data_IF_593612539788
#
_entry.id   IF_593612539788
#
_cell.length_a   1.000
_cell.length_b   1.000
_cell.length_c   1.000
_cell.angle_alpha   90.00
_cell.angle_beta   90.00
_cell.angle_gamma   90.00
#
_symmetry.space_group_name_H-M   'P 1'
#
loop_
_entity.id
_entity.type
_entity.pdbx_description
1 polymer ?
#
# COMPACT_ATOMS: atom_id res chain seq x y z
N UNK A 1 -32.53 -66.05 -48.40
CA UNK A 1 -30.72 -65.15 -47.94
C UNK A 1 -31.10 -64.24 -47.80
N UNK A 2 -31.11 -63.13 -46.24
CA UNK A 2 -31.15 -62.38 -45.72
C UNK A 2 -30.24 -61.56 -45.63
N UNK A 3 -29.49 -60.19 -46.36
CA UNK A 3 -28.27 -59.62 -45.77
C UNK A 3 -28.32 -58.62 -45.08
N UNK A 4 -27.97 -58.52 -43.89
CA UNK A 4 -28.59 -57.77 -42.71
C UNK A 4 -27.27 -56.31 -42.93
N UNK A 5 -27.44 -55.09 -42.92
CA UNK A 5 -26.53 -54.07 -43.11
C UNK A 5 -25.77 -53.72 -42.01
N UNK A 6 -24.78 -54.03 -41.97
CA UNK A 6 -23.60 -52.80 -40.70
C UNK A 6 -24.14 -51.82 -40.69
N UNK A 7 -24.01 -51.19 -39.52
CA UNK A 7 -24.24 -49.95 -39.46
C UNK A 7 -22.73 -49.56 -38.56
N UNK A 8 -21.92 -49.03 -39.16
CA UNK A 8 -20.27 -48.42 -38.69
C UNK A 8 -20.75 -47.36 -38.28
N UNK A 9 -20.78 -46.83 -36.64
CA UNK A 9 -21.10 -45.84 -35.97
C UNK A 9 -19.16 -44.79 -35.97
N UNK A 10 -19.85 -43.39 -36.35
CA UNK A 10 -18.45 -42.65 -36.34
C UNK A 10 -17.58 -42.90 -34.81
N UNK A 11 -17.17 -42.84 -34.70
CA UNK A 11 -15.97 -42.91 -32.90
C UNK A 11 -15.37 -41.07 -33.63
N UNK A 12 -16.38 -40.25 -32.60
CA UNK A 12 -15.89 -38.79 -32.44
C UNK A 12 -14.96 -38.72 -31.69
N UNK A 13 -13.21 -38.60 -32.35
CA UNK A 13 -12.28 -38.23 -30.94
C UNK A 13 -12.89 -36.90 -30.28
N UNK A 14 -13.00 -36.77 -29.19
CA UNK A 14 -12.93 -35.50 -28.67
C UNK A 14 -11.32 -35.03 -27.86
N UNK A 15 -10.88 -34.23 -28.71
CA UNK A 15 -9.70 -33.67 -28.54
C UNK A 15 -9.91 -32.77 -27.12
N UNK A 16 -9.34 -32.96 -26.35
CA UNK A 16 -9.35 -32.08 -25.01
C UNK A 16 -8.55 -31.43 -24.68
N UNK A 17 -8.53 -30.40 -25.47
CA UNK A 17 -7.34 -29.41 -25.39
C UNK A 17 -7.41 -28.98 -24.12
N UNK A 18 -6.17 -29.21 -23.22
CA UNK A 18 -5.51 -28.90 -22.08
C UNK A 18 -5.19 -27.67 -21.64
N UNK A 19 -5.65 -26.52 -22.11
CA UNK A 19 -4.92 -25.33 -22.06
C UNK A 19 -4.39 -25.14 -20.85
N UNK A 20 -3.19 -25.19 -21.22
CA UNK A 20 -1.35 -24.69 -19.60
C UNK A 20 -2.41 -23.46 -19.87
N UNK A 21 -2.23 -23.00 -18.54
CA UNK A 21 -2.73 -21.78 -17.89
C UNK A 21 -1.30 -21.45 -17.45
N UNK A 22 -0.49 -20.68 -18.11
CA UNK A 22 0.49 -19.87 -17.39
C UNK A 22 0.05 -19.11 -17.09
N UNK A 23 0.15 -19.52 -15.84
CA UNK A 23 -0.34 -18.20 -14.96
C UNK A 23 1.01 -17.69 -13.90
N UNK A 24 1.40 -16.20 -14.35
CA UNK A 24 2.68 -15.65 -13.85
C UNK A 24 2.45 -16.16 -12.38
N UNK A 25 3.83 -16.46 -11.95
CA UNK A 25 4.34 -16.74 -10.40
C UNK A 25 4.17 -15.18 -9.56
N UNK A 26 3.88 -14.79 -8.41
CA UNK A 26 3.46 -14.05 -7.94
C UNK A 26 4.88 -13.76 -7.31
N UNK A 27 5.58 -12.56 -7.18
CA UNK A 27 7.04 -12.40 -7.19
C UNK A 27 7.14 -11.43 -6.05
N UNK A 28 7.74 -12.10 -4.67
CA UNK A 28 7.55 -11.19 -3.36
C UNK A 28 8.78 -9.71 -3.72
N UNK A 29 8.55 -8.97 -3.46
CA UNK A 29 9.76 -7.72 -3.75
C UNK A 29 9.89 -7.29 -2.18
N UNK A 30 11.44 -7.47 -1.97
CA UNK A 30 11.85 -6.81 -0.62
C UNK A 30 12.52 -5.74 -1.42
N UNK A 31 11.86 -4.75 -0.94
CA UNK A 31 12.60 -3.58 -1.22
C UNK A 31 13.20 -2.73 -0.36
N UNK A 32 13.40 -3.24 1.24
CA UNK A 32 14.58 -3.06 2.47
C UNK A 32 13.76 -1.57 3.40
N UNK A 33 14.81 -0.91 3.60
CA UNK A 33 14.19 -0.46 4.77
C UNK A 33 13.67 1.04 3.94
N UNK A 34 12.55 1.80 4.35
CA UNK A 34 11.92 2.55 4.10
C UNK A 34 11.64 3.87 4.69
N UNK A 35 11.57 4.86 4.40
CA UNK A 35 11.54 6.41 4.98
C UNK A 35 10.64 7.14 4.04
N UNK A 36 9.51 7.84 4.88
CA UNK A 36 9.21 9.10 4.22
C UNK A 36 8.79 9.64 5.31
N UNK A 37 9.37 11.44 4.78
CA UNK A 37 8.93 12.71 5.92
C UNK A 37 7.54 13.43 5.60
N UNK A 38 6.37 13.70 5.89
CA UNK A 38 5.10 14.07 5.49
C UNK A 38 5.08 15.11 6.27
N UNK A 39 4.15 16.06 5.30
CA UNK A 39 3.43 17.31 5.88
C UNK A 39 2.18 16.99 5.87
N UNK A 40 0.86 17.92 6.46
CA UNK A 40 -0.45 17.77 6.72
C UNK A 40 -0.89 19.36 6.61
N UNK A 41 -1.88 19.43 5.78
CA UNK A 41 -2.93 20.79 6.10
C UNK A 41 -4.27 20.29 6.10
N UNK A 42 -4.43 20.73 7.32
CA UNK A 42 -6.35 20.84 6.81
C UNK A 42 -6.98 21.27 8.19
N UNK A 43 -7.92 21.04 9.15
CA UNK A 43 -8.36 21.60 10.31
C UNK A 43 -8.27 20.66 11.88
N UNK A 44 -7.92 21.48 12.92
CA UNK A 44 -7.53 20.99 14.02
C UNK A 44 -8.67 21.69 14.99
N UNK A 45 -9.52 20.69 15.16
CA UNK A 45 -10.35 21.13 16.22
C UNK A 45 -9.69 20.41 17.67
N UNK A 46 -9.73 20.98 18.56
CA UNK A 46 -9.46 21.01 20.37
C UNK A 46 -10.93 20.24 20.61
N UNK A 47 -10.76 18.89 21.55
CA UNK A 47 -10.87 18.72 22.10
C UNK A 47 -11.28 18.57 23.48
N UNK A 48 -10.58 19.81 24.36
CA UNK A 48 -10.12 19.93 25.50
C UNK A 48 -9.09 18.75 26.04
N UNK A 49 -9.09 18.74 26.89
CA UNK A 49 -7.45 17.95 27.67
C UNK A 49 -6.58 18.21 27.19
N UNK A 50 -6.55 18.77 25.93
CA UNK A 50 -5.00 18.65 25.49
C UNK A 50 -5.39 17.37 24.02
N UNK A 51 -6.55 16.93 24.10
CA UNK A 51 -6.94 15.75 23.10
C UNK A 51 -7.00 16.61 21.84
N UNK A 52 -7.32 16.26 20.61
CA UNK A 52 -7.30 16.96 19.38
C UNK A 52 -7.62 16.14 17.96
N UNK A 53 -8.40 16.65 17.27
CA UNK A 53 -8.99 15.88 15.86
C UNK A 53 -8.11 16.18 14.45
N UNK A 54 -7.74 16.30 13.88
CA UNK A 54 -6.65 16.84 12.82
C UNK A 54 -7.71 16.13 11.96
N UNK A 55 -8.27 16.76 10.58
CA UNK A 55 -9.13 16.49 8.83
C UNK A 55 -8.77 17.19 8.09
N UNK A 56 -7.94 17.04 7.43
CA UNK A 56 -6.89 17.49 6.01
C UNK A 56 -6.66 15.95 4.95
N UNK A 57 -5.50 16.64 4.57
CA UNK A 57 -4.27 16.00 3.52
C UNK A 57 -3.09 15.66 4.24
N UNK A 58 -2.08 14.39 3.47
CA UNK A 58 -1.39 14.28 4.09
C UNK A 58 -0.06 14.38 2.82
N UNK A 59 1.38 14.57 2.72
CA UNK A 59 1.67 14.36 1.52
C UNK A 59 3.43 14.41 1.69
N UNK A 60 3.67 13.27 1.06
CA UNK A 60 5.26 12.92 1.47
C UNK A 60 5.82 12.21 0.18
N UNK A 61 7.03 12.04 0.63
CA UNK A 61 7.80 10.94 -0.94
C UNK A 61 8.08 10.37 -0.20
N UNK A 62 8.53 8.65 -0.77
CA UNK A 62 8.69 7.65 -0.01
C UNK A 62 10.15 7.08 -0.64
N UNK A 63 11.02 7.16 0.67
CA UNK A 63 12.42 7.02 -0.01
C UNK A 63 13.50 5.73 0.16
N UNK A 64 13.41 4.51 -0.62
CA UNK A 64 14.09 3.75 -0.35
C UNK A 64 15.42 3.83 0.21
N UNK A 65 16.00 3.30 0.98
CA UNK A 65 17.32 2.47 0.76
C UNK A 65 17.89 1.62 0.31
N UNK A 66 18.63 1.43 -0.55
CA UNK A 66 18.83 0.03 -1.24
C UNK A 66 20.12 -0.55 -0.27
N UNK A 67 19.54 -1.92 0.13
CA UNK A 67 20.34 -2.82 0.83
C UNK A 67 22.13 -3.33 -0.04
N UNK A 68 21.98 -2.98 -0.82
CA UNK A 68 23.31 -3.60 -1.72
C UNK A 68 23.66 -2.55 -2.99
N UNK A 69 25.03 -2.26 -3.09
CA UNK A 69 25.61 -2.08 -4.45
C UNK A 69 25.02 -2.53 -5.41
N UNK A 70 24.68 -1.76 -6.44
CA UNK A 70 24.36 -2.37 -7.67
C UNK A 70 22.43 -3.13 -7.70
N UNK A 71 22.11 -2.86 -6.47
CA UNK A 71 20.38 -3.75 -6.96
C UNK A 71 20.06 -1.85 -7.95
N UNK A 72 18.90 -2.62 -8.97
CA UNK A 72 17.96 -1.72 -9.40
C UNK A 72 17.01 -0.95 -8.50
N UNK A 73 16.97 0.38 -8.43
CA UNK A 73 15.83 0.83 -7.27
C UNK A 73 14.15 0.16 -7.21
N UNK A 74 13.96 -0.05 -6.02
CA UNK A 74 12.48 -0.15 -5.78
C UNK A 74 11.91 0.44 -6.51
N UNK A 75 10.51 0.26 -7.34
CA UNK A 75 9.61 0.56 -8.27
C UNK A 75 9.02 1.96 -7.05
N UNK A 76 9.14 1.38 -5.49
CA UNK A 76 8.38 2.40 -4.54
C UNK A 76 9.47 3.17 -4.14
N UNK A 77 10.66 3.48 -4.78
CA UNK A 77 11.35 4.64 -4.63
C UNK A 77 10.78 6.07 -5.65
N UNK A 78 11.32 6.99 -4.15
CA UNK A 78 11.04 8.40 -4.96
C UNK A 78 9.05 8.50 -5.33
N UNK A 79 8.55 7.76 -4.68
CA UNK A 79 7.02 7.47 -4.86
C UNK A 79 5.77 8.54 -4.23
N UNK A 80 6.23 9.44 -4.91
CA UNK A 80 4.70 10.49 -4.16
C UNK A 80 3.68 10.20 -3.24
N UNK A 81 3.69 10.32 -2.01
CA UNK A 81 2.35 9.86 -1.08
C UNK A 81 1.60 11.00 -0.86
N UNK A 82 0.07 10.52 -1.08
CA UNK A 82 -0.45 11.47 -1.06
C UNK A 82 -1.90 10.91 -0.38
N UNK A 83 -2.32 11.19 1.07
CA UNK A 83 -3.14 10.75 1.68
C UNK A 83 -4.34 11.61 2.19
N UNK A 84 -5.66 11.04 2.80
CA UNK A 84 -6.64 11.52 3.57
C UNK A 84 -6.79 11.10 4.57
N UNK A 85 -6.84 11.62 6.01
CA UNK A 85 -6.50 11.00 7.33
C UNK A 85 -7.46 12.42 8.25
N UNK A 86 -8.00 11.60 8.75
CA UNK A 86 -9.04 11.78 10.23
C UNK A 86 -7.83 11.48 11.41
N UNK A 87 -6.97 12.04 11.89
CA UNK A 87 -5.85 11.39 13.43
C UNK A 87 -6.50 12.16 14.46
N UNK A 88 -6.95 11.60 15.67
CA UNK A 88 -7.40 11.38 16.95
C UNK A 88 -6.07 11.82 17.43
N UNK A 89 -5.52 12.78 18.22
CA UNK A 89 -4.25 12.76 18.09
C UNK A 89 -4.59 13.12 20.29
N UNK A 90 -3.78 12.00 20.88
CA UNK A 90 -3.81 12.19 22.45
C UNK A 90 -3.14 12.14 22.93
N UNK A 91 -2.71 12.43 24.25
CA UNK A 91 -0.94 12.26 25.28
C UNK A 91 -1.45 10.71 25.65
N UNK A 92 -2.77 10.55 26.27
CA UNK A 92 -2.82 10.30 27.29
C UNK A 92 -3.50 8.82 27.23
N UNK A 93 -4.32 9.07 25.87
CA UNK A 93 -4.77 7.49 24.88
C UNK A 93 -3.93 6.73 23.71
N UNK A 94 -3.98 5.85 23.65
CA UNK A 94 -3.81 5.19 22.09
C UNK A 94 -5.57 4.79 21.70
N UNK A 95 -5.25 5.27 20.35
CA UNK A 95 -6.24 5.32 19.11
C UNK A 95 -5.75 4.70 17.88
N UNK A 96 -6.26 3.66 17.72
CA UNK A 96 -6.49 3.57 16.30
C UNK A 96 -6.87 4.94 15.24
N UNK A 97 -5.77 4.51 14.33
CA UNK A 97 -5.58 5.44 13.09
C UNK A 97 -5.68 4.94 12.02
N UNK A 98 -6.73 5.51 11.46
CA UNK A 98 -6.65 4.87 9.32
C UNK A 98 -6.64 5.71 8.59
N UNK A 99 -5.43 5.53 7.88
CA UNK A 99 -4.98 6.54 7.29
C UNK A 99 -5.36 6.08 5.34
N UNK A 100 -5.74 6.86 4.52
CA UNK A 100 -6.25 6.17 3.13
C UNK A 100 -4.50 7.17 2.08
N UNK A 101 -4.06 6.32 1.18
CA UNK A 101 -2.78 7.30 0.26
C UNK A 101 -3.41 6.66 -0.85
N UNK A 102 -2.83 7.85 -1.88
CA UNK A 102 -2.25 7.22 -3.22
C UNK A 102 -1.27 7.77 -3.54
N UNK A 103 -0.14 6.35 -3.88
CA UNK A 103 1.10 6.01 -4.00
C UNK A 103 1.22 6.26 -5.53
N UNK A 104 2.49 7.35 -6.34
CA UNK A 104 2.11 8.19 -7.55
C UNK A 104 3.70 7.86 -7.66
N UNK A 105 3.95 6.68 -8.57
CA UNK A 105 5.35 7.02 -9.38
C UNK A 105 5.69 6.93 -10.61
N UNK A 106 6.68 6.71 -11.39
CA UNK A 106 6.90 7.45 -13.01
C UNK A 106 5.89 8.59 -13.17
N UNK A 107 5.85 9.59 -12.55
CA UNK A 107 5.04 11.33 -12.66
C UNK A 107 3.81 10.53 -13.14
N UNK A 108 2.79 9.66 -11.95
CA UNK A 108 1.90 9.30 -12.23
C UNK A 108 0.80 8.13 -12.93
N UNK A 109 2.41 7.76 -13.72
CA UNK A 109 1.80 6.68 -14.72
C UNK A 109 1.74 5.27 -13.97
N UNK A 110 2.62 4.96 -12.73
CA UNK A 110 1.78 3.71 -11.94
C UNK A 110 1.27 4.54 -10.32
N UNK A 111 0.09 4.09 -9.85
CA UNK A 111 -0.52 4.15 -9.22
C UNK A 111 -0.71 2.66 -7.95
N UNK A 112 -0.57 3.39 -6.82
CA UNK A 112 -1.01 2.04 -6.13
C UNK A 112 -1.84 3.04 -4.61
N UNK A 113 -3.13 2.13 -4.33
CA UNK A 113 -3.61 2.67 -3.05
C UNK A 113 -2.97 1.54 -2.00
N UNK A 114 -2.85 2.31 -1.17
CA UNK A 114 -3.21 1.66 0.09
C UNK A 114 -3.40 2.20 1.48
N UNK A 115 -3.84 1.58 2.20
CA UNK A 115 -4.56 1.71 3.53
C UNK A 115 -3.53 1.34 4.86
N UNK A 116 -3.60 2.89 5.70
CA UNK A 116 -2.34 2.57 6.51
C UNK A 116 -3.38 2.46 7.88
N UNK A 117 -2.88 1.86 8.71
CA UNK A 117 -3.29 1.46 10.45
C UNK A 117 -2.33 1.46 10.91
N UNK A 118 -2.82 2.63 12.35
CA UNK A 118 -1.50 2.43 13.28
C UNK A 118 -2.22 2.66 14.55
N UNK A 119 -1.97 2.28 15.85
CA UNK A 119 -2.06 2.36 17.02
C UNK A 119 -1.07 3.09 18.16
N UNK A 120 -0.73 3.78 18.68
CA UNK A 120 -0.26 4.33 19.46
C UNK A 120 -0.73 6.04 20.19
N UNK A 121 0.50 6.73 21.06
CA UNK A 121 -0.03 8.34 21.69
C UNK A 121 0.81 8.96 20.25
N UNK A 122 0.76 10.21 20.84
CA UNK A 122 1.59 11.19 19.78
C UNK A 122 2.96 11.18 20.21
N UNK A 123 3.38 10.83 19.13
CA UNK A 123 4.90 11.02 18.84
C UNK A 123 5.29 9.92 18.56
N UNK A 124 4.62 8.48 18.71
CA UNK A 124 4.62 6.99 18.27
C UNK A 124 3.94 6.42 17.71
N UNK A 125 3.70 5.88 16.68
CA UNK A 125 2.08 4.87 16.03
C UNK A 125 2.71 3.54 15.43
N UNK A 126 2.45 2.65 16.14
CA UNK A 126 3.00 1.42 15.28
C UNK A 126 1.73 0.42 14.85
N UNK A 127 2.35 -0.21 13.33
CA UNK A 127 0.55 -0.73 12.69
C UNK A 127 1.30 -1.08 11.19
N UNK A 128 0.54 -1.09 10.52
CA UNK A 128 0.50 -1.63 9.03
C UNK A 128 0.09 -0.92 7.72
N UNK A 129 0.94 -0.89 6.70
CA UNK A 129 0.53 -0.46 5.61
C UNK A 129 0.37 -2.05 4.59
N UNK A 130 -0.91 -2.00 3.78
CA UNK A 130 -1.88 -2.66 3.25
C UNK A 130 -1.97 -2.40 1.42
N UNK A 131 -1.11 -2.82 1.27
CA UNK A 131 -1.45 -3.02 -0.63
C UNK A 131 -3.34 -2.80 -1.09
N UNK A 132 -4.03 -2.09 -1.18
CA UNK A 132 -5.29 -2.39 -1.46
C UNK A 132 -5.69 -2.60 -3.03
N UNK A 133 -4.83 -1.63 -4.38
CA UNK A 133 -5.05 -1.93 -5.10
C UNK A 133 -3.90 -1.43 -6.31
N UNK A 134 -3.36 -1.23 -7.53
CA UNK A 134 -3.02 -1.00 -8.22
C UNK A 134 -2.76 -0.65 -9.84
N UNK A 135 -2.49 0.28 -10.78
CA UNK A 135 -2.14 0.52 -11.87
C UNK A 135 -0.62 0.61 -12.62
N UNK A 136 -0.53 0.38 -13.64
CA UNK A 136 0.58 0.71 -14.20
C UNK A 136 2.15 -0.78 -13.82
N UNK A 137 2.91 -0.47 -13.18
CA UNK A 137 4.24 -1.06 -13.18
C UNK A 137 3.81 -1.57 -11.60
N UNK A 138 2.29 -0.89 -10.51
CA UNK A 138 1.80 -1.62 -9.31
C UNK A 138 0.36 -1.87 -9.79
N UNK A 139 -0.23 -2.96 -11.14
CA UNK A 139 -0.89 -3.91 -11.23
C UNK A 139 -0.54 -5.13 -10.63
N UNK A 140 -2.01 -5.40 -9.73
CA UNK A 140 -1.96 -6.54 -9.30
C UNK A 140 -0.95 -6.56 -7.72
N UNK A 141 -0.68 -5.69 -7.23
CA UNK A 141 -0.02 -5.47 -6.01
C UNK A 141 -0.75 -5.92 -4.55
N UNK A 142 -0.21 -6.65 -4.46
CA UNK A 142 -0.91 -7.52 -2.66
C UNK A 142 0.61 -7.15 -1.40
N UNK A 143 -0.22 -7.51 -0.77
CA UNK A 143 0.81 -7.55 0.43
C UNK A 143 0.14 -6.34 2.04
N UNK A 144 1.57 -6.83 3.13
CA UNK A 144 1.03 -5.81 3.92
C UNK A 144 2.23 -5.76 5.14
N UNK A 145 2.43 -4.72 5.12
CA UNK A 145 4.47 -4.35 5.87
C UNK A 145 3.91 -3.43 6.94
N UNK A 146 5.05 -3.94 8.19
CA UNK A 146 4.51 -3.28 9.42
C UNK A 146 5.36 -2.03 8.89
N UNK A 147 5.04 -0.79 10.26
CA UNK A 147 5.40 0.71 9.91
C UNK A 147 5.85 0.88 11.74
N UNK A 148 6.33 1.77 11.67
CA UNK A 148 6.60 3.02 12.72
C UNK A 148 6.47 4.52 12.28
N UNK A 149 5.50 5.23 12.54
CA UNK A 149 4.98 6.44 12.13
C UNK A 149 5.25 7.69 12.80
N UNK A 150 5.82 8.80 13.63
CA UNK A 150 5.58 9.77 14.52
C UNK A 150 4.57 10.80 13.53
N UNK A 151 4.07 11.34 14.93
CA UNK A 151 2.93 12.57 14.17
C UNK A 151 2.93 13.75 15.47
N UNK A 152 3.56 15.10 14.69
CA UNK A 152 3.47 15.94 15.12
C UNK A 152 2.40 17.28 15.10
N UNK A 153 2.43 18.06 15.79
CA UNK A 153 1.36 19.39 15.78
C UNK A 153 2.28 20.82 16.02
N UNK A 154 2.49 21.16 15.03
CA UNK A 154 2.88 22.86 15.02
C UNK A 154 1.97 23.36 15.62
N UNK A 155 2.05 23.92 16.89
CA UNK A 155 0.68 24.86 17.66
C UNK A 155 0.94 26.26 16.93
N UNK A 156 2.09 26.51 16.50
CA UNK A 156 2.25 28.05 15.88
C UNK A 156 1.61 28.11 14.75
N UNK A 157 0.91 27.06 13.41
CA UNK A 157 0.89 27.04 12.85
C UNK A 157 -0.58 26.58 12.46
N UNK A 158 -1.74 27.14 12.51
CA UNK A 158 -3.12 26.25 12.72
C UNK A 158 -3.50 25.42 11.36
N UNK A 159 -3.77 24.28 11.49
CA UNK A 159 -4.15 23.19 10.67
C UNK A 159 -2.96 22.43 9.95
N UNK A 160 -1.90 22.70 10.76
CA UNK A 160 -0.83 22.13 9.63
C UNK A 160 -0.12 20.83 10.92
N UNK A 161 0.21 19.91 10.43
CA UNK A 161 0.83 18.52 11.44
C UNK A 161 1.62 18.06 10.41
N UNK A 162 2.45 17.52 11.06
CA UNK A 162 4.08 16.80 10.24
C UNK A 162 4.70 15.40 10.96
N UNK A 163 5.17 14.61 10.49
CA UNK A 163 5.68 13.57 10.72
C UNK A 163 6.51 12.93 9.64
N UNK A 164 7.39 11.39 9.90
CA UNK A 164 7.65 10.59 9.17
C UNK A 164 6.80 9.31 9.61
N UNK A 165 7.46 8.38 9.13
CA UNK A 165 6.98 7.05 9.08
C UNK A 165 8.08 6.35 8.53
N UNK A 166 8.83 5.02 8.99
CA UNK A 166 9.46 4.38 8.46
C UNK A 166 9.25 2.66 8.89
N UNK A 167 9.69 1.93 7.76
CA UNK A 167 9.66 0.66 7.19
C UNK A 167 10.93 0.14 7.36
N UNK A 168 10.72 -0.91 8.45
CA UNK A 168 12.08 -1.63 8.57
C UNK A 168 12.73 -2.36 7.56
N UNK A 169 11.43 -3.07 7.17
CA UNK A 169 11.55 -3.88 5.64
C UNK A 169 10.06 -3.60 5.20
N UNK A 170 10.28 -2.72 4.08
CA UNK A 170 9.35 -2.53 3.38
C UNK A 170 9.01 -3.69 2.02
N UNK A 171 8.22 -4.22 1.98
CA UNK A 171 7.88 -5.94 0.99
C UNK A 171 6.12 -5.48 0.23
N UNK A 172 6.32 -6.30 -0.82
CA UNK A 172 5.19 -6.20 -1.57
C UNK A 172 5.35 -7.23 -2.29
N UNK A 173 3.73 -7.84 -3.18
CA UNK A 173 4.11 -8.91 -3.83
C UNK A 173 3.32 -8.03 -5.44
N UNK A 174 3.77 -8.69 -6.50
CA UNK A 174 3.50 -8.49 -7.61
C UNK A 174 3.03 -9.55 -8.32
N UNK A 175 1.71 -9.78 -9.78
CA UNK A 175 1.82 -11.00 -9.95
C UNK A 175 2.82 -11.27 -11.36
#
# INVERSE_FOLDING_TARGET
MQFRPYIVAPVTLLVMSMGVFCGAEAKTIEAGHATVSWKGKGVIDDLGDGDKVFSGTLTGTILVKHLSEGSEPAQIHQTKMDCQAILYISKKVEQPKTILCILRAHQGKDLAYVEVRCAGKTGECKGEMTWVWGKGGFKGITGTTPFVAGIYIEEQKKGEVYGSAHWPELTYTLP
#
